data_IF_438028180667
#
_entry.id   IF_438028180667
#
_cell.length_a   1.000
_cell.length_b   1.000
_cell.length_c   1.000
_cell.angle_alpha   90.00
_cell.angle_beta   90.00
_cell.angle_gamma   90.00
#
_symmetry.space_group_name_H-M   'P 1'
#
loop_
_entity.id
_entity.type
_entity.pdbx_description
1 polymer ?
2 non-polymer ?
3 non-polymer ?
4 water ?
#
# COMPACT_ATOMS: atom_id res chain seq x y z
N UNK A 1 -14.65 -5.08 -9.16
CA UNK A 1 -14.97 -3.75 -8.66
C UNK A 1 -14.80 -3.71 -7.15
N UNK A 2 -14.57 -2.53 -6.62
CA UNK A 2 -14.47 -2.42 -5.17
C UNK A 2 -15.81 -2.29 -4.52
N UNK A 3 -15.87 -2.73 -3.28
CA UNK A 3 -17.13 -2.81 -2.57
C UNK A 3 -17.08 -2.24 -1.17
N UNK A 4 -15.90 -1.89 -0.68
CA UNK A 4 -15.79 -1.49 0.71
C UNK A 4 -15.52 -0.01 0.91
N UNK A 5 -16.27 0.59 1.82
CA UNK A 5 -15.92 1.90 2.34
C UNK A 5 -15.21 1.68 3.68
N UNK A 6 -13.89 1.60 3.63
CA UNK A 6 -13.11 1.35 4.83
C UNK A 6 -13.12 2.58 5.74
N UNK A 7 -13.22 2.33 7.04
CA UNK A 7 -13.23 3.42 8.00
C UNK A 7 -11.82 3.67 8.49
N UNK A 8 -11.39 4.93 8.45
CA UNK A 8 -10.06 5.30 8.91
C UNK A 8 -9.94 5.23 10.43
N UNK A 9 -8.73 4.98 10.89
CA UNK A 9 -8.43 4.95 12.31
C UNK A 9 -8.87 6.24 13.00
N UNK A 10 -9.59 6.10 14.10
CA UNK A 10 -9.88 7.24 14.96
C UNK A 10 -8.57 7.76 15.54
N UNK A 11 -8.33 9.06 15.39
CA UNK A 11 -7.10 9.63 15.90
C UNK A 11 -5.88 9.32 15.05
N UNK A 12 -6.08 8.93 13.80
CA UNK A 12 -4.97 8.67 12.89
C UNK A 12 -3.94 9.79 12.95
N UNK A 13 -2.68 9.42 13.11
CA UNK A 13 -1.58 10.37 13.20
C UNK A 13 -0.86 10.43 11.86
N UNK A 14 -1.24 11.41 11.04
CA UNK A 14 -0.71 11.48 9.69
C UNK A 14 0.80 11.74 9.64
N UNK A 15 1.31 12.59 10.53
CA UNK A 15 2.73 12.92 10.49
C UNK A 15 3.58 11.70 10.83
N UNK A 16 3.07 10.84 11.69
CA UNK A 16 3.78 9.62 12.08
C UNK A 16 3.79 8.60 10.95
N UNK A 17 2.66 8.47 10.25
CA UNK A 17 2.54 7.51 9.16
C UNK A 17 3.33 7.98 7.95
N UNK A 18 3.15 9.25 7.59
CA UNK A 18 3.81 9.85 6.43
C UNK A 18 5.11 10.50 6.85
N UNK A 19 6.01 9.69 7.40
CA UNK A 19 7.25 10.19 8.00
C UNK A 19 8.48 9.93 7.13
N UNK A 20 8.28 9.36 5.95
CA UNK A 20 9.37 9.12 5.00
C UNK A 20 9.97 7.74 5.07
N UNK A 21 9.55 6.94 6.04
CA UNK A 21 10.09 5.61 6.24
C UNK A 21 9.32 4.59 5.39
N UNK A 22 9.82 3.36 5.38
CA UNK A 22 9.25 2.29 4.57
C UNK A 22 8.30 1.41 5.39
N UNK A 23 7.23 0.98 4.74
CA UNK A 23 6.30 -0.02 5.26
C UNK A 23 6.36 -1.25 4.35
N UNK A 24 6.47 -2.43 4.96
CA UNK A 24 6.45 -3.69 4.20
C UNK A 24 5.10 -4.36 4.32
N UNK A 25 4.56 -4.87 3.22
CA UNK A 25 3.35 -5.69 3.33
C UNK A 25 3.77 -7.05 3.82
N UNK A 26 3.20 -7.49 4.93
CA UNK A 26 3.50 -8.82 5.46
C UNK A 26 2.38 -9.82 5.21
N UNK A 27 1.16 -9.33 5.09
CA UNK A 27 0.00 -10.20 4.89
C UNK A 27 -1.04 -9.40 4.12
N UNK A 28 -1.81 -10.05 3.26
CA UNK A 28 -2.83 -9.33 2.52
C UNK A 28 -4.07 -10.17 2.26
N UNK A 29 -5.19 -9.47 2.06
CA UNK A 29 -6.47 -10.09 1.78
C UNK A 29 -7.05 -9.44 0.53
N UNK A 30 -7.02 -10.18 -0.57
CA UNK A 30 -7.56 -9.71 -1.84
C UNK A 30 -9.00 -10.18 -1.90
N UNK A 31 -9.95 -9.26 -2.01
CA UNK A 31 -11.35 -9.67 -2.02
C UNK A 31 -11.81 -10.31 -3.33
N UNK A 32 -11.05 -10.10 -4.40
CA UNK A 32 -11.38 -10.72 -5.69
C UNK A 32 -10.15 -11.37 -6.29
N UNK A 33 -9.68 -12.45 -5.65
CA UNK A 33 -8.47 -13.12 -6.15
C UNK A 33 -8.73 -13.75 -7.51
N UNK A 34 -7.77 -13.62 -8.42
CA UNK A 34 -7.88 -14.26 -9.73
C UNK A 34 -7.91 -15.77 -9.55
N UNK A 35 -8.33 -16.48 -10.60
CA UNK A 35 -8.33 -17.93 -10.58
C UNK A 35 -6.91 -18.41 -10.28
N UNK A 36 -5.94 -17.75 -10.90
CA UNK A 36 -4.52 -18.03 -10.65
C UNK A 36 -3.84 -16.76 -10.12
N UNK A 37 -3.80 -16.62 -8.79
CA UNK A 37 -3.23 -15.43 -8.13
C UNK A 37 -1.74 -15.24 -8.36
N UNK A 38 -1.34 -14.02 -8.71
CA UNK A 38 0.08 -13.66 -8.82
C UNK A 38 0.58 -13.25 -7.45
N UNK A 39 1.45 -14.08 -6.87
CA UNK A 39 1.93 -13.84 -5.51
C UNK A 39 3.07 -12.84 -5.48
N UNK A 40 2.74 -11.54 -5.47
CA UNK A 40 3.72 -10.48 -5.37
C UNK A 40 4.10 -10.13 -3.94
N UNK A 41 5.31 -9.60 -3.78
CA UNK A 41 5.77 -8.91 -2.58
C UNK A 41 5.55 -7.42 -2.83
N UNK A 42 5.32 -6.65 -1.77
CA UNK A 42 5.09 -5.23 -1.96
C UNK A 42 5.56 -4.44 -0.74
N UNK A 43 6.02 -3.22 -0.99
CA UNK A 43 6.38 -2.30 0.08
C UNK A 43 6.11 -0.88 -0.41
N UNK A 44 6.03 0.06 0.53
CA UNK A 44 5.82 1.44 0.15
C UNK A 44 6.57 2.36 1.11
N UNK A 45 6.90 3.55 0.64
CA UNK A 45 7.31 4.60 1.54
C UNK A 45 6.25 5.68 1.47
N UNK A 46 5.95 6.28 2.61
CA UNK A 46 4.93 7.31 2.70
C UNK A 46 5.59 8.49 3.39
N UNK A 47 5.49 9.67 2.81
CA UNK A 47 6.13 10.83 3.39
C UNK A 47 5.51 12.13 2.95
N UNK A 48 6.08 13.24 3.38
CA UNK A 48 5.68 14.53 2.85
C UNK A 48 6.87 15.13 2.15
N UNK A 49 6.66 15.69 0.96
CA UNK A 49 7.72 16.36 0.23
C UNK A 49 7.21 17.73 -0.19
N UNK A 50 7.81 18.77 0.39
CA UNK A 50 7.39 20.14 0.12
C UNK A 50 5.90 20.35 0.38
N UNK A 51 5.41 19.79 1.49
CA UNK A 51 4.04 20.01 1.91
C UNK A 51 3.02 19.06 1.30
N UNK A 52 3.43 18.27 0.31
CA UNK A 52 2.52 17.34 -0.33
C UNK A 52 2.69 15.94 0.23
N UNK A 53 1.58 15.24 0.49
CA UNK A 53 1.64 13.83 0.87
C UNK A 53 2.04 13.01 -0.35
N UNK A 54 3.01 12.12 -0.17
CA UNK A 54 3.52 11.31 -1.27
C UNK A 54 3.63 9.85 -0.83
N UNK A 55 3.48 8.95 -1.80
CA UNK A 55 3.79 7.54 -1.58
C UNK A 55 4.59 7.01 -2.75
N UNK A 56 5.57 6.18 -2.44
CA UNK A 56 6.34 5.46 -3.45
C UNK A 56 6.05 3.98 -3.22
N UNK A 57 5.80 3.25 -4.30
CA UNK A 57 5.45 1.84 -4.20
C UNK A 57 6.49 0.97 -4.91
N UNK A 58 6.63 -0.25 -4.40
CA UNK A 58 7.49 -1.28 -4.98
C UNK A 58 6.72 -2.59 -5.01
N UNK A 59 6.63 -3.22 -6.18
CA UNK A 59 6.05 -4.55 -6.33
C UNK A 59 7.12 -5.48 -6.91
N UNK A 60 7.22 -6.69 -6.40
CA UNK A 60 8.19 -7.68 -6.87
C UNK A 60 7.56 -9.07 -6.85
N UNK A 61 7.55 -9.75 -7.99
CA UNK A 61 7.03 -11.11 -8.05
C UNK A 61 8.24 -12.02 -7.99
N UNK A 62 8.40 -12.79 -6.90
CA UNK A 62 9.61 -13.58 -6.75
C UNK A 62 9.69 -14.77 -7.70
N UNK A 63 8.60 -15.08 -8.40
CA UNK A 63 8.64 -16.15 -9.40
C UNK A 63 8.97 -15.59 -10.78
N UNK A 64 8.19 -14.62 -11.25
CA UNK A 64 8.35 -14.11 -12.61
C UNK A 64 9.45 -13.09 -12.70
N UNK A 65 9.79 -12.49 -11.55
CA UNK A 65 10.76 -11.40 -11.47
C UNK A 65 10.18 -10.06 -11.91
N UNK A 66 8.90 -10.03 -12.26
CA UNK A 66 8.29 -8.75 -12.63
C UNK A 66 8.49 -7.78 -11.46
N UNK A 67 8.98 -6.58 -11.78
CA UNK A 67 9.31 -5.61 -10.75
C UNK A 67 8.91 -4.24 -11.24
N UNK A 68 8.16 -3.50 -10.45
CA UNK A 68 7.82 -2.15 -10.85
C UNK A 68 7.69 -1.20 -9.68
N UNK A 69 7.97 0.07 -9.94
CA UNK A 69 7.89 1.14 -8.96
C UNK A 69 6.88 2.17 -9.40
N UNK A 70 6.28 2.84 -8.41
CA UNK A 70 5.34 3.92 -8.68
C UNK A 70 5.56 5.04 -7.70
N UNK A 71 5.19 6.25 -8.11
CA UNK A 71 5.18 7.42 -7.22
C UNK A 71 3.83 8.11 -7.37
N UNK A 72 3.26 8.57 -6.26
CA UNK A 72 1.97 9.27 -6.29
C UNK A 72 1.96 10.44 -5.35
N UNK A 73 1.28 11.51 -5.75
CA UNK A 73 0.85 12.53 -4.82
C UNK A 73 -0.51 12.10 -4.28
N UNK A 74 -0.67 12.18 -2.97
CA UNK A 74 -1.96 11.83 -2.39
C UNK A 74 -2.82 13.06 -2.18
N UNK A 75 -4.07 12.93 -2.58
CA UNK A 75 -5.06 13.96 -2.31
C UNK A 75 -5.92 13.51 -1.13
N UNK A 76 -6.27 14.45 -0.28
CA UNK A 76 -6.99 14.12 0.94
C UNK A 76 -8.49 14.08 0.72
N UNK A 77 -9.14 12.99 1.12
CA UNK A 77 -10.60 12.94 1.15
C UNK A 77 -11.11 13.19 2.57
N UNK A 78 -10.40 12.65 3.55
CA UNK A 78 -10.67 12.89 4.97
C UNK A 78 -9.47 12.37 5.73
N UNK A 79 -9.43 12.54 7.04
CA UNK A 79 -8.26 12.08 7.77
C UNK A 79 -8.07 10.58 7.63
N UNK A 80 -6.93 10.16 7.08
CA UNK A 80 -6.69 8.74 6.88
C UNK A 80 -7.25 8.13 5.60
N UNK A 81 -7.86 8.94 4.73
CA UNK A 81 -8.42 8.44 3.47
C UNK A 81 -7.95 9.32 2.32
N UNK A 82 -7.29 8.69 1.34
CA UNK A 82 -6.61 9.40 0.26
C UNK A 82 -6.92 8.84 -1.11
N UNK A 83 -6.74 9.68 -2.12
CA UNK A 83 -6.83 9.28 -3.51
C UNK A 83 -5.48 9.56 -4.15
N UNK A 84 -4.91 8.56 -4.81
CA UNK A 84 -3.53 8.65 -5.31
C UNK A 84 -3.45 8.38 -6.81
N UNK A 85 -3.10 9.42 -7.57
CA UNK A 85 -2.79 9.26 -8.99
C UNK A 85 -1.36 8.77 -9.16
N UNK A 86 -1.17 7.57 -9.67
CA UNK A 86 0.18 7.01 -9.73
C UNK A 86 0.86 7.21 -11.07
N UNK A 87 2.17 7.37 -11.04
CA UNK A 87 2.96 7.28 -12.26
C UNK A 87 3.96 6.16 -12.08
N UNK A 88 4.10 5.33 -13.10
CA UNK A 88 5.07 4.26 -13.06
C UNK A 88 6.43 4.87 -13.36
N UNK A 89 7.43 4.53 -12.54
CA UNK A 89 8.77 5.07 -12.68
C UNK A 89 9.79 3.95 -12.60
N UNK A 90 11.02 4.21 -13.05
CA UNK A 90 12.09 3.28 -12.72
C UNK A 90 12.54 3.54 -11.28
N UNK A 91 13.52 2.77 -10.80
CA UNK A 91 13.93 2.87 -9.41
C UNK A 91 14.52 4.25 -9.08
N UNK A 92 14.94 4.97 -10.11
CA UNK A 92 15.55 6.28 -9.95
C UNK A 92 14.54 7.42 -10.04
N UNK A 93 13.29 7.10 -10.33
CA UNK A 93 12.25 8.11 -10.44
C UNK A 93 12.00 8.62 -11.84
N UNK A 94 12.69 8.04 -12.82
CA UNK A 94 12.44 8.42 -14.22
C UNK A 94 11.07 7.89 -14.65
N UNK A 95 10.27 8.75 -15.27
CA UNK A 95 8.89 8.40 -15.60
C UNK A 95 8.82 7.41 -16.76
N UNK A 96 8.08 6.32 -16.54
CA UNK A 96 7.82 5.31 -17.58
C UNK A 96 6.40 5.37 -18.09
N UNK A 97 5.45 5.64 -17.18
CA UNK A 97 4.07 5.86 -17.55
C UNK A 97 3.54 7.05 -16.78
N UNK A 98 3.12 8.09 -17.50
CA UNK A 98 2.71 9.34 -16.89
C UNK A 98 1.40 9.18 -16.12
N UNK A 99 1.16 10.08 -15.17
CA UNK A 99 -0.13 10.21 -14.51
C UNK A 99 -1.23 10.39 -15.55
N UNK A 100 -2.34 9.69 -15.35
CA UNK A 100 -3.50 9.84 -16.21
C UNK A 100 -4.76 9.64 -15.37
N UNK A 101 -5.83 10.35 -15.73
CA UNK A 101 -7.03 10.44 -14.89
C UNK A 101 -7.64 9.12 -14.43
N UNK A 102 -7.61 8.10 -15.29
CA UNK A 102 -8.25 6.82 -14.99
C UNK A 102 -7.38 5.83 -14.24
N UNK A 103 -6.27 6.33 -13.69
CA UNK A 103 -5.26 5.51 -13.06
C UNK A 103 -5.01 6.06 -11.67
N UNK A 104 -5.66 5.47 -10.68
CA UNK A 104 -5.50 5.93 -9.30
C UNK A 104 -5.83 4.80 -8.35
N UNK A 105 -5.35 4.89 -7.12
CA UNK A 105 -5.87 4.03 -6.07
C UNK A 105 -6.37 4.87 -4.93
N UNK A 106 -7.36 4.35 -4.20
CA UNK A 106 -7.69 4.96 -2.93
C UNK A 106 -6.93 4.20 -1.86
N UNK A 107 -6.74 4.85 -0.73
CA UNK A 107 -5.88 4.34 0.33
C UNK A 107 -6.49 4.78 1.66
N UNK A 108 -6.85 3.83 2.53
CA UNK A 108 -7.42 4.16 3.84
C UNK A 108 -6.60 3.50 4.94
N UNK A 109 -6.12 4.28 5.90
CA UNK A 109 -5.40 3.71 7.03
C UNK A 109 -6.39 3.40 8.13
N UNK A 110 -6.66 2.11 8.33
CA UNK A 110 -7.65 1.63 9.28
C UNK A 110 -7.11 1.54 10.70
N UNK A 111 -5.81 1.31 10.80
CA UNK A 111 -5.10 1.21 12.08
C UNK A 111 -3.63 1.50 11.81
N UNK A 112 -2.98 2.24 12.70
CA UNK A 112 -1.53 2.40 12.63
C UNK A 112 -0.95 2.69 14.00
N UNK A 113 0.26 2.21 14.22
CA UNK A 113 1.05 2.63 15.37
C UNK A 113 2.47 2.79 14.91
N UNK A 114 3.41 2.80 15.83
CA UNK A 114 4.82 3.00 15.53
C UNK A 114 5.38 1.98 14.55
N UNK A 115 4.90 0.74 14.64
CA UNK A 115 5.54 -0.35 13.92
C UNK A 115 4.65 -1.11 12.95
N UNK A 116 3.35 -0.86 13.00
CA UNK A 116 2.41 -1.68 12.24
C UNK A 116 1.23 -0.88 11.74
N UNK A 117 0.54 -1.42 10.74
CA UNK A 117 -0.64 -0.77 10.21
C UNK A 117 -1.54 -1.76 9.49
N UNK A 118 -2.81 -1.40 9.38
CA UNK A 118 -3.77 -2.12 8.55
C UNK A 118 -4.34 -1.10 7.59
N UNK A 119 -4.24 -1.38 6.29
CA UNK A 119 -4.77 -0.47 5.28
C UNK A 119 -5.73 -1.18 4.33
N UNK A 120 -6.59 -0.39 3.69
CA UNK A 120 -7.43 -0.83 2.61
C UNK A 120 -7.03 -0.04 1.38
N UNK A 121 -7.01 -0.69 0.22
CA UNK A 121 -6.77 0.03 -1.01
C UNK A 121 -7.68 -0.51 -2.10
N UNK A 122 -8.10 0.40 -2.98
CA UNK A 122 -8.89 0.07 -4.17
C UNK A 122 -8.15 0.62 -5.39
N UNK A 123 -7.71 -0.25 -6.30
CA UNK A 123 -6.99 0.19 -7.49
C UNK A 123 -7.93 0.35 -8.68
N UNK A 124 -7.74 1.46 -9.41
CA UNK A 124 -8.40 1.68 -10.68
C UNK A 124 -7.29 1.88 -11.73
N UNK A 125 -7.33 1.07 -12.78
CA UNK A 125 -6.28 1.16 -13.77
C UNK A 125 -6.89 0.85 -15.13
N UNK A 126 -6.97 1.87 -15.97
CA UNK A 126 -7.53 1.73 -17.31
C UNK A 126 -8.91 1.13 -17.28
N UNK A 127 -9.14 0.14 -18.14
CA UNK A 127 -10.43 -0.52 -18.20
C UNK A 127 -10.38 -1.87 -17.49
N UNK A 128 -9.44 -2.02 -16.57
CA UNK A 128 -9.35 -3.23 -15.79
C UNK A 128 -10.42 -3.24 -14.70
N UNK A 129 -10.80 -4.44 -14.26
CA UNK A 129 -11.76 -4.59 -13.18
C UNK A 129 -11.06 -5.18 -11.96
N UNK A 130 -10.77 -4.32 -11.00
CA UNK A 130 -9.99 -4.72 -9.83
C UNK A 130 -10.83 -4.62 -8.56
N UNK A 131 -10.42 -5.34 -7.52
CA UNK A 131 -11.18 -5.39 -6.29
C UNK A 131 -10.44 -4.84 -5.09
N UNK A 132 -11.10 -4.90 -3.93
CA UNK A 132 -10.52 -4.40 -2.70
C UNK A 132 -9.32 -5.23 -2.28
N UNK A 133 -8.36 -4.57 -1.62
CA UNK A 133 -7.25 -5.26 -1.00
C UNK A 133 -7.04 -4.70 0.40
N UNK A 134 -6.96 -5.58 1.39
CA UNK A 134 -6.50 -5.17 2.72
C UNK A 134 -5.06 -5.65 2.91
N UNK A 135 -4.26 -4.83 3.59
CA UNK A 135 -2.87 -5.22 3.83
C UNK A 135 -2.46 -4.91 5.26
N UNK A 136 -1.79 -5.88 5.87
CA UNK A 136 -1.09 -5.65 7.11
C UNK A 136 0.34 -5.22 6.78
N UNK A 137 0.76 -4.10 7.36
CA UNK A 137 2.08 -3.53 7.15
C UNK A 137 2.91 -3.60 8.41
N UNK A 138 4.23 -3.69 8.23
CA UNK A 138 5.16 -3.56 9.36
C UNK A 138 6.37 -2.75 8.94
N UNK A 139 6.98 -2.06 9.88
CA UNK A 139 8.22 -1.33 9.62
C UNK A 139 9.39 -2.28 9.41
N UNK A 140 9.24 -3.52 9.87
CA UNK A 140 10.29 -4.53 9.66
C UNK A 140 9.81 -5.60 8.70
N UNK A 141 10.60 -5.88 7.67
CA UNK A 141 10.14 -6.80 6.65
C UNK A 141 9.93 -8.17 7.27
N UNK A 142 8.92 -8.89 6.80
CA UNK A 142 8.62 -10.22 7.34
C UNK A 142 8.44 -10.33 8.87
N UNK A 143 8.17 -9.23 9.56
CA UNK A 143 7.86 -9.31 10.99
C UNK A 143 6.50 -9.97 11.19
N UNK A 144 6.40 -10.86 12.18
CA UNK A 144 5.13 -11.49 12.48
C UNK A 144 4.16 -10.45 13.02
N UNK A 145 2.91 -10.53 12.61
CA UNK A 145 1.93 -9.54 13.04
C UNK A 145 1.70 -9.65 14.54
N UNK A 146 1.75 -8.49 15.20
CA UNK A 146 1.54 -8.42 16.63
C UNK A 146 0.08 -8.32 17.01
N UNK A 147 -0.17 -8.29 18.30
CA UNK A 147 -1.53 -8.34 18.80
C UNK A 147 -2.35 -7.11 18.45
N UNK A 148 -1.70 -5.94 18.38
CA UNK A 148 -2.45 -4.73 18.10
C UNK A 148 -3.04 -4.75 16.70
N UNK A 149 -2.23 -5.04 15.70
CA UNK A 149 -2.76 -5.06 14.35
C UNK A 149 -3.71 -6.25 14.13
N UNK A 150 -3.43 -7.40 14.75
CA UNK A 150 -4.34 -8.52 14.58
C UNK A 150 -5.70 -8.21 15.20
N UNK A 151 -5.70 -7.51 16.33
CA UNK A 151 -6.96 -7.09 16.92
C UNK A 151 -7.69 -6.10 16.00
N UNK A 152 -6.95 -5.21 15.35
CA UNK A 152 -7.57 -4.28 14.40
C UNK A 152 -8.21 -5.03 13.22
N UNK A 153 -7.57 -6.12 12.78
CA UNK A 153 -8.15 -6.92 11.70
C UNK A 153 -9.50 -7.45 12.18
N UNK A 154 -9.53 -8.01 13.38
CA UNK A 154 -10.77 -8.50 13.95
C UNK A 154 -11.82 -7.39 14.08
N UNK A 155 -11.41 -6.21 14.55
CA UNK A 155 -12.35 -5.12 14.79
C UNK A 155 -12.96 -4.61 13.49
N UNK A 156 -12.25 -4.83 12.38
CA UNK A 156 -12.75 -4.48 11.05
C UNK A 156 -13.68 -5.58 10.53
N UNK A 157 -13.95 -6.57 11.37
CA UNK A 157 -14.78 -7.71 11.02
C UNK A 157 -14.19 -8.53 9.87
N UNK A 158 -12.87 -8.69 9.92
CA UNK A 158 -12.15 -9.54 8.98
C UNK A 158 -11.51 -10.68 9.78
N UNK A 159 -11.25 -11.79 9.09
CA UNK A 159 -10.63 -12.95 9.68
C UNK A 159 -9.18 -13.04 9.24
N UNK A 160 -8.25 -12.84 10.18
CA UNK A 160 -6.83 -12.81 9.82
C UNK A 160 -6.34 -14.13 9.20
N UNK A 161 -6.96 -15.25 9.56
CA UNK A 161 -6.56 -16.53 9.00
C UNK A 161 -6.76 -16.58 7.49
N UNK A 162 -7.61 -15.70 6.95
CA UNK A 162 -7.85 -15.64 5.51
C UNK A 162 -6.76 -14.89 4.75
N UNK A 163 -5.98 -14.08 5.46
CA UNK A 163 -4.90 -13.33 4.82
C UNK A 163 -3.78 -14.24 4.31
N UNK A 164 -3.16 -13.84 3.22
CA UNK A 164 -2.02 -14.54 2.65
C UNK A 164 -0.74 -13.87 3.11
N UNK A 165 0.20 -14.66 3.62
CA UNK A 165 1.47 -14.14 4.09
C UNK A 165 2.45 -13.97 2.95
N UNK A 166 3.27 -12.92 2.99
CA UNK A 166 4.36 -12.76 2.03
C UNK A 166 5.69 -13.18 2.65
N UNK A 167 5.66 -13.58 3.92
CA UNK A 167 6.90 -13.77 4.68
C UNK A 167 7.71 -14.98 4.25
N UNK A 168 7.07 -15.92 3.56
CA UNK A 168 7.76 -17.13 3.12
C UNK A 168 7.91 -17.14 1.59
N UNK A 169 7.96 -15.95 1.00
CA UNK A 169 7.98 -15.81 -0.46
C UNK A 169 9.35 -15.58 -1.07
N UNK A 170 10.39 -15.59 -0.24
CA UNK A 170 11.72 -15.21 -0.71
C UNK A 170 11.65 -13.83 -1.36
N UNK A 171 11.10 -12.86 -0.64
CA UNK A 171 11.01 -11.47 -1.08
C UNK A 171 12.32 -10.74 -0.81
N UNK A 172 12.66 -9.78 -1.66
CA UNK A 172 13.76 -8.87 -1.43
C UNK A 172 13.22 -7.50 -1.80
N UNK A 173 13.73 -6.47 -1.12
CA UNK A 173 13.14 -5.14 -1.21
C UNK A 173 14.21 -4.08 -1.40
N UNK A 174 13.90 -3.15 -2.29
CA UNK A 174 14.79 -2.03 -2.56
C UNK A 174 14.34 -0.83 -1.71
N UNK A 175 14.63 -0.88 -0.42
CA UNK A 175 14.14 0.20 0.45
C UNK A 175 14.84 1.55 0.25
N UNK A 176 16.11 1.54 -0.17
CA UNK A 176 16.78 2.81 -0.44
C UNK A 176 16.12 3.56 -1.59
N UNK A 177 15.75 2.85 -2.64
CA UNK A 177 15.08 3.52 -3.76
C UNK A 177 13.73 4.06 -3.35
N UNK A 178 12.99 3.30 -2.53
CA UNK A 178 11.67 3.75 -2.09
C UNK A 178 11.77 5.07 -1.37
N UNK A 179 12.75 5.19 -0.48
CA UNK A 179 12.91 6.42 0.28
C UNK A 179 13.25 7.58 -0.62
N UNK A 180 14.14 7.38 -1.58
CA UNK A 180 14.54 8.48 -2.43
C UNK A 180 13.46 8.87 -3.43
N UNK A 181 12.56 7.95 -3.73
CA UNK A 181 11.50 8.25 -4.70
C UNK A 181 10.50 9.25 -4.18
N UNK A 182 10.46 9.45 -2.86
CA UNK A 182 9.44 10.33 -2.30
C UNK A 182 9.44 11.75 -2.89
N UNK A 183 10.55 12.17 -3.48
CA UNK A 183 10.69 13.53 -3.99
C UNK A 183 10.38 13.61 -5.48
N UNK A 184 10.06 12.47 -6.08
CA UNK A 184 10.02 12.36 -7.54
C UNK A 184 8.64 12.58 -8.15
#
# INVERSE_FOLDING_TARGET
ACTKNAIAQTGFNKDKYFNGDVWYVTDYLDLEPDDVPKRYCAALAAGTASGKLKEALYHYDPKTQDTFYDVSELQVESLGKYTANFKKVDKNGNVKVAVTAGNYYTFTVMYADDSSALIHTCLHKGNKDLGDLYAVLNRNKDAAAGDKVKSAVSAATLEFSKFISTKENNCAYDNDSLKSLLTK
#
